data_IF_901155172152
#
_entry.id   IF_901155172152
#
_cell.length_a   1.000
_cell.length_b   1.000
_cell.length_c   1.000
_cell.angle_alpha   90.00
_cell.angle_beta   90.00
_cell.angle_gamma   90.00
#
_symmetry.space_group_name_H-M   'P 1'
#
loop_
_entity.id
_entity.type
_entity.pdbx_description
1 polymer ?
#
# COMPACT_ATOMS: atom_id res chain seq x y z
N UNK A 1 -36.44 2.17 37.24
CA UNK A 1 -36.65 3.16 36.29
C UNK A 1 -36.25 2.49 35.18
N UNK A 2 -37.42 2.64 33.86
CA UNK A 2 -38.20 2.35 32.70
C UNK A 2 -37.22 2.89 31.69
N UNK A 3 -36.38 1.90 30.75
CA UNK A 3 -35.40 2.05 29.97
C UNK A 3 -36.55 2.98 28.99
N UNK A 4 -35.40 4.12 28.70
CA UNK A 4 -36.11 5.24 27.60
C UNK A 4 -35.58 4.43 26.02
N UNK A 5 -37.03 3.93 25.73
CA UNK A 5 -37.04 3.22 24.39
C UNK A 5 -36.98 4.43 23.14
N UNK A 6 -36.87 5.74 23.35
CA UNK A 6 -36.71 6.69 22.47
C UNK A 6 -35.09 7.18 22.22
N UNK A 7 -34.51 6.54 23.66
CA UNK A 7 -32.83 7.25 23.37
C UNK A 7 -32.02 6.02 22.73
N UNK A 8 -32.96 4.90 22.98
CA UNK A 8 -32.31 3.30 22.41
C UNK A 8 -32.24 3.73 21.13
N UNK A 9 -33.97 4.23 20.22
CA UNK A 9 -33.57 4.13 18.87
C UNK A 9 -33.29 5.16 18.01
N UNK A 10 -33.31 6.04 18.92
CA UNK A 10 -31.82 7.53 18.47
C UNK A 10 -30.85 6.88 18.51
N UNK A 11 -30.08 6.50 19.37
CA UNK A 11 -28.62 5.77 19.40
C UNK A 11 -29.13 5.00 18.21
N UNK A 12 -29.38 4.14 17.73
CA UNK A 12 -29.08 2.99 17.03
C UNK A 12 -29.32 3.64 15.48
N UNK A 13 -30.00 4.45 14.95
CA UNK A 13 -30.11 5.63 14.13
C UNK A 13 -28.78 6.42 13.49
N UNK A 14 -28.13 6.69 14.75
CA UNK A 14 -26.77 7.58 15.10
C UNK A 14 -25.83 6.52 14.47
N UNK A 15 -25.57 5.30 14.93
CA UNK A 15 -24.85 4.49 14.98
C UNK A 15 -25.06 3.71 12.79
N UNK A 16 -26.04 3.15 12.71
CA UNK A 16 -26.15 3.35 11.76
C UNK A 16 -25.96 4.21 10.44
N UNK A 17 -26.44 5.71 10.42
CA UNK A 17 -25.87 6.57 10.01
C UNK A 17 -23.64 6.87 9.81
N UNK A 18 -23.83 6.49 11.16
CA UNK A 18 -22.07 6.63 11.41
C UNK A 18 -21.13 5.82 10.57
N UNK A 19 -21.87 4.31 10.40
CA UNK A 19 -21.16 3.11 9.50
C UNK A 19 -21.60 3.59 8.16
N UNK A 20 -22.23 4.08 7.80
CA UNK A 20 -22.92 4.50 6.51
C UNK A 20 -21.84 5.57 6.05
N UNK A 21 -21.51 6.34 6.74
CA UNK A 21 -20.41 7.33 6.40
C UNK A 21 -19.05 6.50 6.30
N UNK A 22 -18.79 5.44 7.42
CA UNK A 22 -17.47 5.12 7.19
C UNK A 22 -17.11 4.22 5.92
N UNK A 23 -18.50 3.29 5.49
CA UNK A 23 -18.44 2.88 4.46
C UNK A 23 -18.69 3.62 2.98
N UNK A 24 -18.62 4.87 3.02
CA UNK A 24 -18.71 5.60 1.84
C UNK A 24 -16.93 6.45 2.20
N UNK A 25 -16.67 6.35 2.94
CA UNK A 25 -14.98 6.64 3.20
C UNK A 25 -14.05 5.36 2.67
N UNK A 26 -14.48 4.26 2.99
CA UNK A 26 -13.85 3.13 2.76
C UNK A 26 -14.18 2.86 1.15
N UNK A 27 -15.52 3.26 0.55
CA UNK A 27 -15.64 2.72 -0.38
C UNK A 27 -14.78 3.54 -1.61
N UNK A 28 -14.90 5.21 -1.45
CA UNK A 28 -13.83 5.86 -2.01
C UNK A 28 -12.72 5.56 -1.98
N UNK A 29 -11.71 5.72 -0.94
CA UNK A 29 -10.27 5.22 -0.86
C UNK A 29 -9.80 3.54 -2.21
N UNK A 30 -11.18 3.03 -1.62
CA UNK A 30 -10.12 1.72 -2.64
C UNK A 30 -11.08 1.84 -4.32
N UNK A 31 -12.04 2.39 -4.66
CA UNK A 31 -12.24 1.98 -5.89
C UNK A 31 -11.30 2.31 -6.98
N UNK A 32 -9.88 2.57 -6.44
CA UNK A 32 -9.22 3.11 -7.47
C UNK A 32 -8.22 1.93 -7.57
N UNK A 33 -8.28 0.60 -6.70
CA UNK A 33 -7.37 -0.18 -6.84
C UNK A 33 -6.99 -0.46 -8.61
N UNK A 34 -7.02 0.04 -9.34
CA UNK A 34 -6.01 -0.41 -10.59
C UNK A 34 -5.49 -0.89 -9.90
N UNK A 35 -4.85 -2.67 -10.21
CA UNK A 35 -3.51 -3.48 -10.06
C UNK A 35 -2.95 -3.16 -10.31
N UNK A 36 -1.76 -2.63 -9.44
CA UNK A 36 -0.80 -1.74 -10.23
C UNK A 36 0.22 -2.45 -11.33
N UNK A 37 -0.06 -2.51 -12.58
CA UNK A 37 0.41 -2.89 -13.39
C UNK A 37 1.51 -2.71 -13.36
N UNK A 38 3.20 -2.82 -12.24
CA UNK A 38 4.38 -2.44 -12.27
C UNK A 38 4.49 -2.06 -13.80
N UNK A 39 4.94 -1.38 -14.59
CA UNK A 39 5.17 -0.88 -15.82
C UNK A 39 6.92 -1.49 -15.99
N UNK A 40 6.78 -2.32 -17.07
CA UNK A 40 8.06 -3.12 -17.09
C UNK A 40 9.66 -2.06 -17.37
N UNK A 41 8.92 -1.39 -18.10
CA UNK A 41 10.82 0.01 -17.31
C UNK A 41 10.20 1.08 -16.33
N UNK A 42 11.72 0.91 -15.60
CA UNK A 42 11.84 2.64 -14.55
C UNK A 42 11.80 3.78 -15.30
N UNK A 43 12.05 3.52 -16.84
CA UNK A 43 11.88 4.89 -16.89
C UNK A 43 10.55 5.67 -17.02
N UNK A 44 9.63 5.14 -17.62
CA UNK A 44 7.95 6.18 -17.14
C UNK A 44 7.88 5.83 -16.11
N UNK A 45 8.58 5.64 -14.53
CA UNK A 45 7.80 5.75 -13.33
C UNK A 45 7.56 7.31 -12.80
N UNK A 46 6.51 7.35 -12.47
CA UNK A 46 6.37 8.46 -11.81
C UNK A 46 6.18 8.62 -10.26
N UNK A 47 6.08 9.51 -9.58
CA UNK A 47 6.06 9.17 -8.03
C UNK A 47 4.94 8.64 -7.96
N UNK A 48 3.62 8.51 -8.07
CA UNK A 48 2.44 7.39 -8.13
C UNK A 48 2.67 6.16 -8.70
N UNK A 49 4.01 5.67 -9.42
CA UNK A 49 4.22 4.29 -9.53
C UNK A 49 4.80 4.19 -8.76
N UNK A 50 5.92 4.90 -8.12
CA UNK A 50 6.94 4.01 -7.02
C UNK A 50 5.90 4.25 -6.19
N UNK A 51 5.20 4.95 -5.18
CA UNK A 51 4.36 4.87 -4.41
C UNK A 51 3.54 3.41 -4.43
N UNK A 52 2.85 3.38 -5.13
CA UNK A 52 2.14 2.10 -5.42
C UNK A 52 3.07 0.82 -5.76
N UNK A 53 4.13 0.86 -6.49
CA UNK A 53 4.85 -0.58 -5.94
C UNK A 53 5.36 -0.43 -4.73
N UNK A 54 5.81 0.47 -4.00
CA UNK A 54 5.99 0.46 -2.41
C UNK A 54 4.98 -0.36 -1.98
N UNK A 55 3.70 0.21 -1.50
CA UNK A 55 2.41 -0.60 -0.89
C UNK A 55 2.75 -1.91 -1.81
N UNK A 56 2.65 -2.20 -2.80
CA UNK A 56 2.76 -3.65 -3.36
C UNK A 56 3.60 -4.60 -2.64
N UNK A 57 4.81 -4.00 -2.48
CA UNK A 57 6.52 -4.60 -2.20
C UNK A 57 5.98 -4.88 -0.25
N UNK A 58 4.59 -4.06 0.38
CA UNK A 58 4.46 -4.71 1.55
C UNK A 58 4.15 -6.31 1.35
N UNK A 59 3.32 -6.47 0.65
CA UNK A 59 2.24 -7.59 0.32
C UNK A 59 3.26 -8.57 -0.15
N UNK A 60 3.95 -8.20 -0.99
CA UNK A 60 4.80 -8.98 -2.26
C UNK A 60 6.16 -8.64 -2.55
N UNK A 61 6.42 -9.31 -1.05
CA UNK A 61 8.33 -9.22 -1.00
C UNK A 61 8.77 -9.67 -1.94
N UNK A 62 9.89 -8.96 -2.97
CA UNK A 62 10.60 -9.75 -3.75
C UNK A 62 11.59 -8.74 -4.05
N UNK A 63 12.99 -9.52 -4.05
CA UNK A 63 14.49 -9.03 -4.96
C UNK A 63 14.38 -8.15 -5.89
N UNK A 64 13.49 -8.73 -6.92
CA UNK A 64 13.09 -7.95 -8.16
C UNK A 64 12.35 -6.54 -8.10
N UNK A 65 11.71 -6.36 -6.83
CA UNK A 65 10.49 -5.25 -6.71
C UNK A 65 11.51 -4.27 -5.84
N UNK A 66 12.26 -5.12 -4.80
CA UNK A 66 13.43 -3.52 -3.92
C UNK A 66 13.97 -3.59 -5.42
N UNK A 67 14.69 -4.07 -6.29
CA UNK A 67 15.37 -3.38 -7.17
C UNK A 67 15.02 -2.22 -7.81
N UNK A 68 13.82 -2.76 -8.31
CA UNK A 68 12.99 -1.20 -9.14
C UNK A 68 13.03 -0.61 -8.14
N UNK A 69 12.80 -0.51 -7.21
CA UNK A 69 12.31 0.71 -5.88
C UNK A 69 13.67 1.02 -5.37
N UNK A 70 14.91 0.44 -5.85
CA UNK A 70 16.67 1.42 -5.60
C UNK A 70 16.88 2.24 -7.05
N UNK A 71 16.86 1.43 -7.95
CA UNK A 71 16.77 1.94 -8.93
C UNK A 71 16.15 3.30 -9.99
N UNK A 72 15.03 3.60 -9.31
CA UNK A 72 13.87 4.92 -9.19
C UNK A 72 14.59 5.73 -8.45
N UNK A 73 15.01 5.22 -7.41
CA UNK A 73 15.66 6.72 -6.35
C UNK A 73 17.14 7.04 -6.42
N UNK A 74 17.39 5.85 -7.54
CA UNK A 74 18.92 6.38 -7.81
C UNK A 74 18.70 7.55 -8.96
N UNK A 75 17.79 7.25 -9.85
CA UNK A 75 17.05 8.52 -10.86
C UNK A 75 17.07 9.58 -10.04
N UNK A 76 16.20 9.59 -9.20
CA UNK A 76 15.97 10.77 -8.61
C UNK A 76 16.93 11.76 -7.64
N UNK A 77 18.25 10.67 -7.53
CA UNK A 77 19.52 10.84 -6.55
C UNK A 77 19.21 11.11 -4.83
N UNK A 78 18.27 10.34 -5.01
CA UNK A 78 18.17 9.87 -3.23
C UNK A 78 19.26 8.77 -3.29
N UNK A 79 20.08 8.72 -2.96
CA UNK A 79 21.38 7.28 -3.04
C UNK A 79 21.17 6.97 -1.46
N UNK A 80 20.36 7.65 -0.97
CA UNK A 80 20.55 7.22 1.29
C UNK A 80 19.54 6.07 0.68
N UNK A 81 18.34 6.17 0.37
CA UNK A 81 17.11 5.52 0.68
C UNK A 81 17.29 4.23 -0.71
N UNK A 82 17.66 4.60 -1.93
CA UNK A 82 18.52 3.65 -3.15
C UNK A 82 18.94 2.44 -2.21
N UNK A 83 19.76 2.64 -1.31
CA UNK A 83 21.14 1.71 -0.91
C UNK A 83 20.26 0.97 0.25
N UNK A 84 19.59 1.38 1.05
CA UNK A 84 18.73 0.83 1.86
C UNK A 84 17.30 -0.34 0.58
N UNK A 85 17.20 0.15 -0.03
CA UNK A 85 16.44 -1.15 -1.17
C UNK A 85 16.95 -1.79 -1.56
N UNK A 86 18.31 -1.26 -2.32
CA UNK A 86 19.26 -2.62 -2.95
C UNK A 86 19.11 -3.31 -1.77
N UNK A 87 20.18 -3.34 -0.41
CA UNK A 87 20.60 -4.10 0.30
C UNK A 87 19.45 -4.84 0.94
N UNK A 88 18.04 -4.68 0.93
CA UNK A 88 16.81 -5.59 0.85
C UNK A 88 16.58 -6.30 -0.07
N UNK A 89 17.00 -5.87 -1.68
CA UNK A 89 16.92 -6.75 -2.57
C UNK A 89 18.34 -8.16 -2.59
N UNK A 90 19.13 -7.21 -2.36
CA UNK A 90 20.50 -8.53 -2.45
C UNK A 90 20.02 -9.48 -1.18
N UNK A 91 19.49 -9.19 0.24
CA UNK A 91 19.14 -9.96 1.63
C UNK A 91 18.36 -11.05 0.67
N UNK A 92 17.00 -10.80 0.22
CA UNK A 92 16.14 -11.20 -0.44
C UNK A 92 16.60 -12.34 -1.33
N UNK A 93 17.44 -11.97 -2.29
CA UNK A 93 18.21 -12.56 -3.55
C UNK A 93 19.03 -13.78 -2.79
N UNK A 94 19.64 -13.59 -1.67
CA UNK A 94 20.66 -14.19 -1.37
C UNK A 94 20.21 -16.14 -0.32
N UNK A 95 18.68 -14.94 0.19
CA UNK A 95 17.67 -16.40 0.96
C UNK A 95 17.13 -17.01 -0.25
N UNK A 96 16.52 -16.88 -1.33
CA UNK A 96 16.14 -17.50 -2.50
C UNK A 96 17.21 -18.77 -3.29
N UNK A 97 17.92 -18.08 -3.03
CA UNK A 97 19.20 -18.94 -3.96
C UNK A 97 19.49 -20.29 -3.09
N UNK A 98 19.17 -20.16 -1.63
CA UNK A 98 19.11 -21.48 -0.66
C UNK A 98 18.05 -22.66 -0.56
N UNK A 99 17.36 -22.03 -1.90
CA UNK A 99 15.65 -23.04 -1.82
C UNK A 99 15.78 -23.90 -2.90
N UNK A 100 17.08 -23.95 -3.63
CA UNK A 100 16.91 -25.00 -5.02
C UNK A 100 17.99 -26.63 -4.42
#
# INVERSE_FOLDING_TARGET
MRPNLKGFVIGGLMVLGFHYVLQQVETAVIGHARRPTVPPLIQDWTDSHYRSVLHYSVDHPSAEVFYKLSNYLERQRDYRKARVFLKKAEAMSIMGEDSD
#
